data_IF_879892915525
#
_entry.id   IF_879892915525
#
_cell.length_a   1.000
_cell.length_b   1.000
_cell.length_c   1.000
_cell.angle_alpha   90.00
_cell.angle_beta   90.00
_cell.angle_gamma   90.00
#
_symmetry.space_group_name_H-M   'P 1'
#
loop_
_entity.id
_entity.type
_entity.pdbx_description
1 polymer ?
#
# COMPACT_ATOMS: atom_id res chain seq x y z
N UNK A 1 13.10 12.24 12.88
CA UNK A 1 12.24 11.56 11.06
C UNK A 1 12.76 12.64 10.02
N UNK A 2 12.67 12.38 8.79
CA UNK A 2 12.96 13.07 8.02
C UNK A 2 12.39 12.71 7.29
N UNK A 3 11.74 14.28 6.81
CA UNK A 3 10.37 14.84 5.71
C UNK A 3 11.27 15.64 4.51
N UNK A 4 10.12 15.00 3.82
CA UNK A 4 10.23 16.16 2.46
C UNK A 4 9.14 16.68 1.95
N UNK A 5 9.06 18.07 1.58
CA UNK A 5 8.02 18.61 1.04
C UNK A 5 7.32 18.06 -0.41
N UNK A 6 6.20 17.71 -0.17
CA UNK A 6 5.53 17.51 -1.99
C UNK A 6 4.39 18.12 -2.16
N UNK A 7 4.20 18.91 -2.91
CA UNK A 7 3.35 19.44 -2.92
C UNK A 7 2.49 20.55 -1.49
N UNK A 8 3.33 21.08 -1.33
CA UNK A 8 2.44 21.50 0.42
C UNK A 8 2.56 20.88 1.05
N UNK A 9 2.99 19.50 1.21
CA UNK A 9 2.21 18.59 1.75
C UNK A 9 3.87 17.99 2.41
N UNK A 10 4.26 18.02 3.66
CA UNK A 10 5.07 17.02 4.30
C UNK A 10 5.30 15.67 4.54
N UNK A 11 5.92 15.33 3.88
CA UNK A 11 5.96 13.94 3.57
C UNK A 11 7.17 12.60 4.64
N UNK A 12 6.42 12.46 5.87
CA UNK A 12 7.82 11.51 5.86
C UNK A 12 8.11 10.37 5.73
N UNK A 13 9.41 10.22 5.97
CA UNK A 13 10.02 9.07 5.22
C UNK A 13 11.63 8.69 5.97
N UNK A 14 11.67 7.51 5.62
CA UNK A 14 12.76 7.12 6.37
C UNK A 14 13.44 6.10 4.81
N UNK A 15 15.14 6.32 4.65
CA UNK A 15 15.55 5.27 3.32
C UNK A 15 16.57 5.36 4.27
N UNK A 16 17.15 3.32 4.03
CA UNK A 16 18.08 3.04 4.52
C UNK A 16 19.43 3.35 3.76
N UNK A 17 20.82 3.14 4.44
CA UNK A 17 21.81 3.20 3.06
C UNK A 17 21.76 2.53 2.03
N UNK A 18 22.33 3.07 1.14
CA UNK A 18 22.59 3.06 0.04
C UNK A 18 23.27 1.39 -0.05
N UNK A 19 22.85 0.66 -1.11
CA UNK A 19 23.74 -0.34 -1.08
C UNK A 19 24.33 -0.94 -2.68
N UNK A 20 25.31 -1.80 -2.65
CA UNK A 20 25.55 -2.14 -4.29
C UNK A 20 24.74 -2.56 -4.98
N UNK A 21 23.84 -2.73 -5.22
CA UNK A 21 22.83 -3.65 -5.73
C UNK A 21 21.55 -2.61 -5.84
N UNK A 22 21.22 -2.23 -7.29
CA UNK A 22 19.93 -1.32 -7.83
C UNK A 22 18.64 -2.78 -7.84
N UNK A 23 17.99 -2.60 -8.13
CA UNK A 23 16.72 -1.17 -7.62
C UNK A 23 17.12 -0.53 -6.30
N UNK A 24 16.25 0.23 -5.88
CA UNK A 24 15.21 1.18 -4.54
C UNK A 24 14.39 0.35 -4.48
N UNK A 25 14.00 -0.79 -3.29
CA UNK A 25 13.13 -1.27 -2.76
C UNK A 25 11.74 0.07 -2.15
N UNK A 26 10.79 0.44 -2.99
CA UNK A 26 9.93 1.66 -2.56
C UNK A 26 8.91 0.80 -2.53
N UNK A 27 8.55 1.16 -0.77
CA UNK A 27 7.41 0.51 -0.01
C UNK A 27 6.57 1.59 0.19
N UNK A 28 5.05 1.15 -0.32
CA UNK A 28 3.66 1.86 -0.12
C UNK A 28 2.66 1.30 0.47
N UNK A 29 2.42 1.97 1.77
CA UNK A 29 1.64 1.26 3.01
C UNK A 29 -0.15 1.66 2.03
N UNK A 30 -0.88 0.67 2.55
CA UNK A 30 -2.34 0.70 2.85
C UNK A 30 -3.20 1.50 3.33
N UNK A 31 -4.50 1.43 3.80
CA UNK A 31 -5.54 2.86 3.91
C UNK A 31 -5.32 2.41 5.31
N UNK A 32 -5.42 3.70 6.22
CA UNK A 32 -5.40 3.83 7.71
C UNK A 32 -3.94 3.12 7.93
N UNK A 33 -3.03 2.80 7.57
CA UNK A 33 -1.80 2.74 8.10
C UNK A 33 -0.54 3.78 7.95
N UNK A 34 0.77 3.09 8.29
CA UNK A 34 1.74 4.38 7.88
C UNK A 34 3.28 3.53 7.71
N UNK A 35 4.09 3.69 6.99
CA UNK A 35 5.27 3.04 6.64
C UNK A 35 5.98 2.33 7.78
N UNK A 36 5.66 2.45 8.87
CA UNK A 36 6.16 1.99 10.04
C UNK A 36 5.79 0.46 9.60
N UNK A 37 4.86 -0.58 9.24
CA UNK A 37 4.16 -1.76 9.08
C UNK A 37 5.40 -2.33 8.14
N UNK A 38 6.18 -1.31 7.76
CA UNK A 38 7.40 -2.41 6.46
C UNK A 38 8.48 -2.74 7.43
N UNK A 39 8.59 -2.26 8.67
CA UNK A 39 9.69 -2.34 9.31
C UNK A 39 10.32 -4.03 9.54
N UNK A 40 9.21 -4.68 9.69
CA UNK A 40 9.88 -6.01 9.29
C UNK A 40 10.41 -6.23 8.15
N UNK A 41 10.19 -5.99 7.28
CA UNK A 41 10.32 -6.52 6.19
C UNK A 41 11.67 -5.68 5.41
N UNK A 42 12.24 -4.73 5.67
CA UNK A 42 13.25 -3.57 5.58
C UNK A 42 14.28 -3.59 6.33
N UNK A 43 14.16 -4.59 7.99
CA UNK A 43 15.09 -4.88 8.76
C UNK A 43 16.08 -6.55 8.05
N UNK A 44 15.26 -7.06 7.54
CA UNK A 44 15.49 -8.22 6.29
C UNK A 44 16.03 -7.90 4.83
N UNK A 45 15.68 -6.38 4.59
CA UNK A 45 16.24 -6.84 3.00
C UNK A 45 16.82 -5.46 2.74
N UNK A 46 16.72 -4.71 4.01
CA UNK A 46 18.18 -3.69 4.16
C UNK A 46 19.47 -3.91 3.99
N UNK A 47 20.03 -5.48 4.02
CA UNK A 47 21.19 -5.34 4.29
C UNK A 47 21.75 -5.74 2.65
N UNK A 48 20.97 -5.97 1.94
CA UNK A 48 21.49 -6.17 0.52
C UNK A 48 20.70 -5.40 -0.56
N UNK A 49 19.80 -4.49 0.51
CA UNK A 49 19.06 -3.65 -0.75
C UNK A 49 18.61 -2.57 -0.18
N UNK A 50 19.07 -1.09 -0.99
CA UNK A 50 18.34 0.17 -0.40
C UNK A 50 16.57 -0.08 -0.07
N UNK A 51 16.10 0.36 0.58
CA UNK A 51 14.71 0.59 1.19
C UNK A 51 14.28 2.10 1.25
N UNK A 52 13.34 2.57 0.59
CA UNK A 52 12.65 3.68 0.90
C UNK A 52 11.13 3.24 1.95
N UNK A 53 10.75 3.44 2.67
CA UNK A 53 9.30 3.93 3.27
C UNK A 53 8.99 5.27 3.37
N UNK A 54 7.73 5.41 3.17
CA UNK A 54 7.06 6.77 3.37
C UNK A 54 5.46 6.71 3.78
N UNK A 55 4.87 7.77 4.34
CA UNK A 55 3.97 7.82 4.98
C UNK A 55 2.96 8.57 3.71
N UNK A 56 1.92 8.51 3.20
CA UNK A 56 1.41 8.58 2.37
C UNK A 56 0.00 9.69 2.82
N UNK A 57 0.43 11.24 2.02
CA UNK A 57 -0.58 12.65 2.11
C UNK A 57 -1.66 11.95 3.22
N UNK A 58 -1.68 12.97 3.99
CA UNK A 58 -2.57 12.65 5.40
C UNK A 58 -2.78 11.00 6.24
N UNK A 59 -1.93 10.40 6.18
CA UNK A 59 -1.59 9.23 6.91
C UNK A 59 -0.03 9.30 7.76
N UNK A 60 -0.38 8.35 9.08
CA UNK A 60 1.41 8.59 9.77
C UNK A 60 1.44 9.94 10.27
N UNK A 61 2.94 9.85 9.62
CA UNK A 61 3.25 11.60 10.39
C UNK A 61 3.54 11.85 9.00
N UNK A 62 2.62 11.88 8.08
CA UNK A 62 2.55 12.93 6.36
C UNK A 62 1.53 13.67 6.80
N UNK A 63 1.33 14.36 7.73
CA UNK A 63 0.00 15.38 8.24
C UNK A 63 0.24 16.13 7.88
N UNK A 64 -1.12 17.03 6.76
CA UNK A 64 -0.75 18.75 6.73
C UNK A 64 -0.64 19.67 7.95
N UNK A 65 0.14 20.30 7.89
CA UNK A 65 0.28 21.25 9.35
C UNK A 65 -0.77 22.56 9.44
N UNK A 66 -1.62 22.48 8.01
CA UNK A 66 -2.63 23.72 7.68
C UNK A 66 -2.07 24.34 6.42
N UNK A 67 -0.95 23.45 6.18
CA UNK A 67 -0.43 24.21 4.37
C UNK A 67 -1.57 23.42 3.41
N UNK A 68 -2.18 23.92 2.52
CA UNK A 68 -3.37 23.07 2.11
C UNK A 68 -1.97 22.77 0.59
N UNK A 69 -2.68 21.36 0.13
CA UNK A 69 -2.32 20.75 -0.85
C UNK A 69 -1.91 21.76 -1.99
N UNK A 70 -0.95 21.69 -3.05
CA UNK A 70 -0.79 22.76 -3.80
C UNK A 70 -0.86 22.04 -5.26
N UNK A 71 -1.07 20.75 -5.76
CA UNK A 71 -1.03 19.73 -6.71
C UNK A 71 -2.73 20.00 -7.90
N UNK A 72 -2.47 20.03 -8.61
CA UNK A 72 -3.88 20.17 -9.25
C UNK A 72 -4.96 18.88 -8.78
N UNK A 73 -6.08 19.59 -8.56
CA UNK A 73 -7.16 18.14 -8.85
C UNK A 73 -7.08 17.89 -9.93
N UNK A 74 -7.40 16.51 -9.73
CA UNK A 74 -7.77 15.16 -10.49
C UNK A 74 -9.40 15.63 -11.09
N UNK A 75 -9.27 15.01 -12.25
CA UNK A 75 -10.84 15.48 -12.93
C UNK A 75 -12.37 15.13 -12.13
N UNK A 76 -12.22 14.73 -10.89
CA UNK A 76 -13.35 14.73 -10.39
C UNK A 76 -13.10 15.84 -8.61
N UNK A 77 -12.08 16.69 -8.76
CA UNK A 77 -12.08 17.27 -7.86
C UNK A 77 -11.29 16.68 -6.09
N UNK A 78 -10.77 15.64 -6.71
CA UNK A 78 -9.85 15.12 -5.62
C UNK A 78 -8.72 15.00 -5.53
N UNK A 79 -8.09 15.23 -4.67
CA UNK A 79 -6.66 14.92 -4.31
C UNK A 79 -6.38 13.41 -3.55
N UNK A 80 -7.19 12.95 -3.13
CA UNK A 80 -7.17 11.49 -3.03
C UNK A 80 -7.24 10.33 -3.41
N UNK A 81 -7.30 10.33 -5.29
CA UNK A 81 -6.98 9.41 -5.95
C UNK A 81 -5.92 8.47 -6.26
N UNK A 82 -5.95 7.10 -6.36
CA UNK A 82 -4.43 6.46 -6.21
C UNK A 82 -3.42 6.99 -7.24
N UNK A 83 -4.11 7.88 -8.36
CA UNK A 83 -3.55 8.43 -9.49
C UNK A 83 -2.71 9.50 -8.83
N UNK A 84 -3.47 10.38 -7.83
CA UNK A 84 -2.76 12.09 -7.10
C UNK A 84 -1.85 11.14 -6.40
N UNK A 85 -2.31 10.50 -5.61
CA UNK A 85 -1.13 9.43 -4.57
C UNK A 85 0.56 8.88 -5.80
N UNK A 86 0.22 8.28 -6.77
CA UNK A 86 0.88 7.61 -7.73
C UNK A 86 2.16 9.06 -8.33
N UNK A 87 1.64 10.50 -8.09
CA UNK A 87 2.17 11.92 -8.42
C UNK A 87 2.83 11.96 -7.43
N UNK A 88 2.34 11.76 -6.08
CA UNK A 88 2.95 12.30 -4.56
C UNK A 88 4.76 11.36 -4.80
N UNK A 89 4.21 9.97 -4.86
CA UNK A 89 5.60 9.24 -5.34
C UNK A 89 6.36 9.59 -6.25
N UNK A 90 5.85 9.74 -7.73
CA UNK A 90 6.79 10.59 -8.92
C UNK A 90 7.75 11.56 -8.26
N UNK A 91 6.82 12.17 -7.60
CA UNK A 91 7.92 13.51 -6.82
C UNK A 91 8.78 13.03 -5.41
N UNK A 92 8.51 12.18 -5.33
CA UNK A 92 9.16 11.73 -3.92
C UNK A 92 10.68 10.75 -4.55
N UNK A 93 10.32 10.04 -5.60
CA UNK A 93 11.37 9.40 -6.03
C UNK A 93 12.35 10.58 -7.25
N UNK A 94 12.05 12.15 -7.53
CA UNK A 94 12.03 12.30 -8.55
C UNK A 94 13.36 13.62 -7.09
N UNK A 95 12.88 13.66 -5.62
CA UNK A 95 13.28 14.78 -5.09
C UNK A 95 14.52 13.79 -4.06
N UNK A 96 14.28 12.68 -4.11
CA UNK A 96 15.88 11.97 -4.13
C UNK A 96 16.58 11.41 -4.53
N UNK A 97 16.32 11.47 -5.48
CA UNK A 97 17.32 11.24 -6.99
C UNK A 97 17.24 9.42 -7.33
N UNK A 98 15.96 8.92 -7.33
CA UNK A 98 15.91 7.58 -7.33
C UNK A 98 15.82 7.54 -8.56
N UNK A 99 16.42 6.88 -9.73
CA UNK A 99 15.95 6.45 -11.07
C UNK A 99 15.84 5.09 -11.43
N UNK A 100 16.15 4.31 -10.38
CA UNK A 100 15.76 2.53 -10.65
C UNK A 100 15.04 2.06 -9.49
N UNK A 101 13.67 1.85 -9.21
CA UNK A 101 12.76 1.48 -8.33
C UNK A 101 12.24 0.38 -8.58
N UNK A 102 12.04 -1.25 -7.39
CA UNK A 102 10.83 -1.76 -7.60
C UNK A 102 9.54 -1.18 -6.33
N UNK A 103 8.55 -0.84 -6.52
CA UNK A 103 7.27 -0.93 -5.70
C UNK A 103 7.23 -2.21 -5.20
N UNK A 104 6.38 -2.05 -4.09
CA UNK A 104 6.27 -2.67 -3.05
C UNK A 104 4.64 -2.19 -2.46
N UNK A 105 3.67 -2.67 -3.09
CA UNK A 105 2.69 -2.31 -2.27
C UNK A 105 1.63 -3.09 -1.66
N UNK A 106 1.27 -2.54 -0.46
CA UNK A 106 0.21 -3.18 0.56
C UNK A 106 -1.37 -2.46 0.47
N UNK A 107 -2.36 -3.39 0.00
CA UNK A 107 -3.95 -3.28 -0.34
C UNK A 107 -3.69 -1.48 -1.22
N UNK A 108 -4.11 -0.57 -0.57
CA UNK A 108 -4.40 0.29 -1.69
C UNK A 108 -3.24 1.01 -2.05
N UNK A 109 -2.13 0.88 -1.40
CA UNK A 109 -0.76 1.23 -1.68
C UNK A 109 -0.41 0.14 -3.14
N UNK A 110 -0.78 -0.76 -2.96
CA UNK A 110 -0.92 -1.89 -4.39
C UNK A 110 -1.42 -1.35 -5.35
N UNK A 111 -2.51 -0.26 -5.19
CA UNK A 111 -2.93 0.32 -6.53
C UNK A 111 -2.36 1.33 -6.77
N UNK A 112 -1.42 2.01 -6.05
CA UNK A 112 -1.11 2.98 -6.12
C UNK A 112 0.27 2.94 -7.19
N UNK A 113 0.97 1.69 -6.36
CA UNK A 113 1.96 1.22 -7.21
C UNK A 113 1.86 0.64 -8.73
N UNK A 114 0.75 0.10 -8.79
CA UNK A 114 0.34 -0.39 -10.30
C UNK A 114 0.13 0.85 -10.76
N UNK A 115 -0.33 2.13 -10.20
CA UNK A 115 -0.45 3.51 -10.89
C UNK A 115 1.04 4.49 -11.43
N UNK A 116 1.74 3.91 -10.37
CA UNK A 116 3.17 4.70 -9.95
C UNK A 116 3.93 3.88 -11.49
N UNK A 117 3.91 2.37 -11.65
CA UNK A 117 4.61 1.76 -12.12
C UNK A 117 3.90 2.35 -14.22
N UNK A 118 2.41 2.54 -13.91
CA UNK A 118 2.09 3.05 -15.24
C UNK A 118 2.67 4.12 -15.81
N UNK A 119 2.64 5.41 -14.98
CA UNK A 119 3.26 6.35 -14.99
C UNK A 119 4.79 6.85 -15.20
N UNK A 120 5.79 5.93 -14.47
CA UNK A 120 6.96 5.80 -14.10
C UNK A 120 7.96 4.85 -15.10
N UNK A 121 7.39 4.18 -15.98
CA UNK A 121 7.86 2.99 -16.84
C UNK A 121 9.12 2.85 -17.32
N UNK A 122 9.96 4.13 -17.14
CA UNK A 122 11.34 3.89 -17.39
C UNK A 122 12.16 4.07 -16.23
N UNK A 123 11.51 4.35 -14.68
CA UNK A 123 12.45 4.07 -13.32
C UNK A 123 11.86 2.95 -12.65
N UNK A 124 10.21 2.71 -13.21
CA UNK A 124 10.20 1.48 -12.25
C UNK A 124 10.56 0.07 -13.04
N UNK A 125 10.97 -0.69 -12.11
CA UNK A 125 11.66 -1.90 -13.19
C UNK A 125 10.71 -3.41 -12.72
N UNK A 126 9.75 -3.50 -11.88
CA UNK A 126 8.83 -4.27 -11.27
C UNK A 126 8.01 -4.01 -10.40
N UNK A 127 6.69 -4.55 -10.04
CA UNK A 127 5.85 -4.23 -8.78
C UNK A 127 5.64 -5.52 -8.28
N UNK A 128 5.51 -5.46 -6.70
CA UNK A 128 4.99 -6.32 -6.23
C UNK A 128 3.42 -5.94 -5.33
N UNK A 129 2.71 -6.54 -5.56
CA UNK A 129 1.43 -5.96 -4.65
C UNK A 129 1.26 -7.04 -3.85
N UNK A 130 0.97 -6.78 -2.25
CA UNK A 130 0.53 -7.48 -1.07
C UNK A 130 -0.69 -7.28 -0.73
N UNK A 131 -1.54 -8.10 -0.91
CA UNK A 131 -2.83 -8.14 -0.37
C UNK A 131 -3.42 -6.94 -1.15
N UNK A 132 -3.82 -6.78 -2.37
CA UNK A 132 -4.17 -5.99 -3.30
C UNK A 132 -4.90 -6.60 -4.96
N UNK A 133 -5.89 -6.36 -4.59
CA UNK A 133 -6.77 -7.01 -6.03
C UNK A 133 -7.37 -5.37 -6.84
N UNK A 134 -7.07 -4.20 -6.42
CA UNK A 134 -7.99 -3.34 -7.01
C UNK A 134 -9.29 -2.98 -7.03
N UNK A 135 -9.86 -4.05 -6.00
CA UNK A 135 -11.26 -3.33 -5.70
C UNK A 135 -12.40 -4.51 -5.10
N UNK A 136 -13.02 -4.78 -5.04
CA UNK A 136 -14.63 -5.67 -4.81
C UNK A 136 -15.18 -5.56 -6.02
N UNK A 137 -15.10 -6.77 -6.94
CA UNK A 137 -15.97 -6.95 -7.70
C UNK A 137 -17.36 -6.98 -8.25
N UNK A 138 -17.74 -7.17 -6.78
CA UNK A 138 -19.12 -7.82 -6.55
C UNK A 138 -19.91 -6.34 -6.09
N UNK A 139 -21.23 -5.78 -6.60
CA UNK A 139 -21.65 -4.47 -6.58
C UNK A 139 -21.70 -4.22 -5.08
N UNK A 140 -22.62 -5.76 -4.57
CA UNK A 140 -23.14 -5.63 -3.01
C UNK A 140 -22.43 -5.87 -2.01
N UNK A 141 -21.02 -6.09 -2.06
CA UNK A 141 -19.87 -6.48 -1.15
C UNK A 141 -18.99 -5.28 -1.26
N UNK A 142 -19.28 -4.89 -2.61
CA UNK A 142 -18.18 -3.48 -2.57
C UNK A 142 -19.30 -2.07 -1.82
N UNK A 143 -20.83 -1.85 -1.83
CA UNK A 143 -21.70 -0.78 -1.42
C UNK A 143 -21.19 -1.10 -0.20
N UNK A 144 -21.36 -2.13 0.43
CA UNK A 144 -21.21 -2.59 2.09
C UNK A 144 -19.75 -2.37 2.63
N UNK A 145 -18.91 -2.17 1.50
CA UNK A 145 -17.25 -2.20 2.10
C UNK A 145 -17.32 -0.44 2.28
N UNK A 146 -17.87 0.34 1.65
CA UNK A 146 -17.74 2.09 1.10
C UNK A 146 -18.76 2.17 2.43
N UNK A 147 -19.62 1.83 2.99
CA UNK A 147 -20.56 1.99 3.95
C UNK A 147 -19.68 2.01 5.17
N UNK A 148 -19.59 0.59 5.36
CA UNK A 148 -18.85 0.23 6.49
C UNK A 148 -17.65 1.53 7.17
N UNK A 149 -16.74 1.45 6.02
CA UNK A 149 -15.58 2.21 5.64
C UNK A 149 -15.73 3.62 6.20
N UNK A 150 -16.58 4.52 5.53
CA UNK A 150 -17.11 5.58 5.69
C UNK A 150 -17.65 5.62 7.66
N UNK A 151 -18.10 4.59 7.73
CA UNK A 151 -19.01 4.77 9.22
C UNK A 151 -17.48 4.84 10.25
N UNK A 152 -16.95 3.76 10.12
CA UNK A 152 -15.10 3.77 10.44
C UNK A 152 -14.18 5.14 10.53
N UNK A 153 -14.40 5.84 9.44
CA UNK A 153 -13.95 6.84 9.50
C UNK A 153 -14.74 8.40 10.20
N UNK A 154 -16.24 7.88 10.50
CA UNK A 154 -17.05 8.81 10.98
C UNK A 154 -16.88 8.84 12.72
N UNK A 155 -16.78 7.46 12.80
CA UNK A 155 -17.04 6.80 14.41
C UNK A 155 -15.75 6.52 14.76
N UNK A 156 -14.67 7.38 14.61
CA UNK A 156 -13.03 7.51 15.38
C UNK A 156 -12.77 8.77 16.33
N UNK A 157 -13.34 8.87 17.45
CA UNK A 157 -13.22 9.50 18.55
C UNK A 157 -11.60 9.34 18.91
N UNK A 158 -10.96 10.21 19.21
CA UNK A 158 -9.62 10.70 19.81
C UNK A 158 -9.23 9.62 21.00
N UNK A 159 -10.04 9.89 22.04
CA UNK A 159 -10.43 9.09 23.08
C UNK A 159 -10.22 7.36 22.74
N UNK A 160 -10.45 7.21 21.69
CA UNK A 160 -10.32 5.48 21.45
C UNK A 160 -8.87 5.01 21.86
N UNK A 161 -7.95 5.73 21.08
CA UNK A 161 -6.56 5.34 21.60
C UNK A 161 -5.85 4.98 23.35
N UNK A 162 -7.18 5.76 24.48
CA UNK A 162 -7.09 5.44 25.58
C UNK A 162 -7.86 4.11 26.00
N UNK A 163 -8.70 3.68 25.52
CA UNK A 163 -9.39 2.55 25.63
C UNK A 163 -8.56 1.51 26.29
N UNK A 164 -9.03 1.11 27.36
CA UNK A 164 -8.27 -0.73 27.81
C UNK A 164 -8.41 -1.85 27.06
N UNK A 165 -7.52 -2.37 26.45
CA UNK A 165 -7.88 -3.70 25.50
C UNK A 165 -8.04 -3.38 24.23
N UNK A 166 -8.27 -2.01 23.53
CA UNK A 166 -8.54 -1.47 22.40
C UNK A 166 -7.25 -2.31 21.52
N UNK A 167 -5.96 -1.85 22.07
CA UNK A 167 -5.10 -2.63 21.27
C UNK A 167 -4.72 -3.84 21.00
N UNK A 168 -5.63 -4.86 21.39
CA UNK A 168 -6.06 -6.20 21.88
C UNK A 168 -6.91 -6.59 20.96
N UNK A 169 -7.81 -5.58 20.69
CA UNK A 169 -8.79 -6.00 18.91
C UNK A 169 -8.19 -5.39 18.06
N UNK A 170 -7.66 -4.36 17.78
CA UNK A 170 -6.65 -3.82 16.57
C UNK A 170 -5.59 -4.74 16.64
N UNK A 171 -4.66 -5.53 17.42
CA UNK A 171 -3.96 -6.64 17.21
C UNK A 171 -4.70 -7.96 16.53
N UNK A 172 -6.07 -8.23 15.80
CA UNK A 172 -6.58 -9.02 15.85
C UNK A 172 -7.36 -9.35 14.68
N UNK A 173 -8.05 -7.53 14.42
CA UNK A 173 -8.66 -7.64 13.35
C UNK A 173 -7.93 -8.01 12.10
N UNK A 174 -8.66 -8.09 11.02
CA UNK A 174 -8.59 -8.73 9.81
C UNK A 174 -6.78 -8.97 9.44
N UNK A 175 -6.77 -9.87 10.69
CA UNK A 175 -5.04 -11.07 10.50
C UNK A 175 -5.64 -12.18 10.73
N UNK A 176 -5.11 -13.32 10.32
CA UNK A 176 -5.02 -14.71 10.85
C UNK A 176 -4.58 -15.14 11.82
N UNK A 177 -3.46 -14.78 12.29
CA UNK A 177 -2.41 -14.52 13.64
C UNK A 177 -2.76 -13.54 14.34
N UNK A 178 -2.96 -13.62 15.85
CA UNK A 178 -2.94 -12.10 16.34
C UNK A 178 -1.17 -11.61 16.40
N UNK A 179 -0.92 -10.26 15.73
CA UNK A 179 0.22 -9.37 15.51
C UNK A 179 0.53 -9.14 16.78
N UNK A 180 0.42 -9.71 18.08
CA UNK A 180 0.57 -8.95 19.34
C UNK A 180 0.15 -7.49 19.75
N UNK A 181 0.10 -6.84 20.89
CA UNK A 181 -0.37 -5.12 21.77
C UNK A 181 0.68 -4.10 21.07
N UNK A 182 1.93 -4.56 20.12
CA UNK A 182 2.63 -3.51 19.71
C UNK A 182 1.74 -3.12 18.08
N UNK A 183 1.72 -4.16 17.70
CA UNK A 183 1.30 -3.64 16.29
C UNK A 183 -0.27 -2.79 16.64
N UNK A 184 -1.07 -4.22 17.51
CA UNK A 184 -2.52 -3.35 17.94
C UNK A 184 -2.41 -2.38 18.34
N UNK A 185 -1.36 -1.61 19.08
CA UNK A 185 -1.28 -0.21 19.31
C UNK A 185 -0.95 0.78 18.30
N UNK A 186 0.00 0.00 17.31
CA UNK A 186 0.41 0.87 15.84
C UNK A 186 -0.95 1.06 15.36
N UNK A 187 -1.96 0.35 14.92
CA UNK A 187 -2.56 0.24 14.16
C UNK A 187 -4.20 1.47 14.49
N UNK A 188 -4.25 0.91 15.96
CA UNK A 188 -5.09 2.45 16.63
C UNK A 188 -4.67 3.51 16.67
N UNK A 189 -3.01 3.91 17.07
CA UNK A 189 -2.50 5.26 16.69
C UNK A 189 -2.70 5.24 15.09
N UNK A 190 -2.96 5.08 14.28
CA UNK A 190 -2.67 4.93 12.87
C UNK A 190 -3.88 5.45 12.60
N UNK A 191 -5.01 4.40 12.77
CA UNK A 191 -6.53 4.51 12.98
C UNK A 191 -6.96 6.18 13.28
N UNK A 192 -7.00 6.23 14.28
CA UNK A 192 -6.93 7.71 14.99
C UNK A 192 -6.12 8.70 14.44
N UNK A 193 -5.12 8.53 14.36
CA UNK A 193 -4.36 9.92 13.83
C UNK A 193 -4.55 10.21 11.91
N UNK A 194 -5.14 9.35 11.36
CA UNK A 194 -5.22 9.45 9.99
C UNK A 194 -6.05 11.07 9.69
N UNK A 195 -5.65 11.98 9.23
CA UNK A 195 -6.69 13.36 8.53
C UNK A 195 -7.48 12.20 8.35
N UNK A 196 -9.04 13.45 8.60
CA UNK A 196 -10.19 13.13 8.17
C UNK A 196 -10.82 12.84 6.64
N UNK A 197 -10.21 13.76 5.84
CA UNK A 197 -10.47 14.35 4.46
C UNK A 197 -9.52 12.79 3.59
N UNK A 198 -8.14 12.76 3.80
CA UNK A 198 -7.94 11.90 3.35
C UNK A 198 -7.82 10.31 3.42
N UNK A 199 -8.22 10.34 4.86
CA UNK A 199 -9.07 8.38 5.01
C UNK A 199 -10.43 8.45 4.30
N UNK A 200 -11.26 9.48 4.62
CA UNK A 200 -12.30 9.45 3.60
C UNK A 200 -12.40 9.53 2.37
N UNK A 201 -11.48 10.40 1.63
CA UNK A 201 -10.83 10.64 -0.03
C UNK A 201 -10.57 9.35 -0.03
N UNK A 202 -9.32 9.03 0.26
CA UNK A 202 -8.63 7.56 -0.19
C UNK A 202 -9.58 6.28 -0.51
N UNK A 203 -10.28 5.99 0.98
CA UNK A 203 -11.27 5.29 0.70
C UNK A 203 -12.52 5.57 -0.84
N UNK A 204 -12.94 6.59 -0.95
CA UNK A 204 -14.00 6.71 -1.56
C UNK A 204 -13.27 6.89 -2.73
N UNK A 205 -12.55 7.27 -3.54
CA UNK A 205 -11.90 7.73 -4.80
C UNK A 205 -11.02 6.15 -4.89
N UNK A 206 -10.48 5.52 -4.16
CA UNK A 206 -9.88 4.06 -5.06
C UNK A 206 -11.18 3.07 -4.95
N UNK A 207 -12.50 3.20 -4.80
CA UNK A 207 -13.24 2.25 -4.52
C UNK A 207 -14.43 2.76 -5.53
N UNK A 208 -14.18 3.61 -6.27
CA UNK A 208 -15.19 4.35 -7.71
C UNK A 208 -15.26 3.36 -8.52
N UNK A 209 -16.30 3.20 -9.01
CA UNK A 209 -17.26 2.11 -10.08
C UNK A 209 -15.47 2.32 -11.43
N UNK A 210 -15.41 3.92 -11.87
CA UNK A 210 -14.35 3.89 -12.63
C UNK A 210 -12.53 3.52 -12.35
N UNK A 211 -12.49 3.60 -11.16
CA UNK A 211 -10.67 2.86 -11.00
C UNK A 211 -11.02 1.39 -10.54
N UNK A 212 -12.21 1.09 -10.32
CA UNK A 212 -12.51 -0.49 -10.25
C UNK A 212 -12.02 -1.10 -11.63
N UNK A 213 -13.01 -0.11 -12.93
CA UNK A 213 -12.74 -0.72 -14.03
C UNK A 213 -11.46 -0.28 -15.10
N UNK A 214 -10.95 0.73 -14.58
CA UNK A 214 -9.54 1.02 -14.76
C UNK A 214 -8.57 0.31 -14.54
N UNK A 215 -8.29 -0.17 -13.57
CA UNK A 215 -7.17 -0.86 -13.06
C UNK A 215 -6.62 -2.11 -14.00
N UNK A 216 -7.57 -2.92 -14.39
CA UNK A 216 -7.64 -4.16 -14.62
C UNK A 216 -6.81 -3.80 -15.96
N UNK A 217 -7.46 -2.39 -16.54
CA UNK A 217 -6.41 -2.24 -17.93
C UNK A 217 -5.40 -1.64 -17.56
N UNK A 218 -4.76 -0.83 -16.46
CA UNK A 218 -3.39 -0.70 -16.44
C UNK A 218 -2.38 -1.40 -16.06
N UNK A 219 -3.28 -2.75 -15.51
CA UNK A 219 -2.38 -4.23 -15.20
C UNK A 219 -2.34 -4.77 -17.10
N UNK A 220 -3.13 -5.22 -17.76
CA UNK A 220 -2.95 -5.73 -18.59
C UNK A 220 -2.11 -4.85 -19.75
N UNK A 221 -1.89 -3.76 -19.48
CA UNK A 221 -0.61 -2.72 -20.24
C UNK A 221 0.60 -2.46 -19.63
N UNK A 222 1.04 -2.95 -18.76
CA UNK A 222 2.03 -3.03 -17.68
C UNK A 222 3.15 -4.15 -18.34
N UNK A 223 4.02 -3.55 -18.85
CA UNK A 223 5.25 -4.50 -19.52
C UNK A 223 6.12 -4.52 -18.99
N UNK A 224 6.59 -4.15 -17.29
CA UNK A 224 7.08 -4.42 -16.59
C UNK A 224 6.92 -5.94 -15.51
N UNK A 225 7.55 -6.62 -15.37
CA UNK A 225 7.04 -7.25 -14.05
C UNK A 225 6.28 -7.38 -13.25
N UNK A 226 5.18 -7.81 -12.78
CA UNK A 226 4.24 -7.88 -12.05
C UNK A 226 3.84 -8.99 -11.06
N UNK A 227 4.18 -8.87 -9.43
CA UNK A 227 3.87 -10.13 -8.95
C UNK A 227 2.77 -9.88 -7.59
N UNK A 228 2.08 -10.69 -7.48
CA UNK A 228 1.20 -10.77 -6.29
C UNK A 228 0.98 -11.80 -5.32
N UNK A 229 1.14 -11.03 -4.22
CA UNK A 229 1.10 -11.48 -2.69
C UNK A 229 -0.48 -11.96 -2.20
N UNK A 230 -0.75 -13.01 -1.82
CA UNK A 230 -2.64 -13.10 -1.40
C UNK A 230 -2.42 -13.65 0.17
N UNK A 231 -2.56 -13.64 0.76
CA UNK A 231 -2.76 -14.17 2.26
C UNK A 231 -4.05 -14.91 2.24
N UNK A 232 -4.36 -16.12 2.36
CA UNK A 232 -5.47 -17.20 2.10
C UNK A 232 -6.77 -16.71 3.04
N UNK A 233 -6.11 -16.33 4.20
CA UNK A 233 -7.43 -15.47 4.94
C UNK A 233 -7.49 -14.44 5.16
N UNK A 234 -7.14 -13.55 4.02
CA UNK A 234 -7.43 -12.26 4.08
C UNK A 234 -9.68 -11.95 3.74
N UNK A 235 -9.64 -11.19 4.72
CA UNK A 235 -11.03 -10.97 4.70
C UNK A 235 -11.58 -9.39 3.89
N UNK A 236 -10.22 -8.94 4.06
CA UNK A 236 -10.69 -7.41 3.07
C UNK A 236 -10.40 -7.23 2.31
N UNK A 237 -9.16 -8.01 1.52
CA UNK A 237 -9.26 -8.77 0.29
C UNK A 237 -8.80 -9.97 -0.09
N UNK A 238 -9.96 -10.34 -0.11
CA UNK A 238 -9.66 -12.16 -0.32
C UNK A 238 -9.66 -12.34 -1.78
N UNK A 239 -8.28 -13.61 -1.72
CA UNK A 239 -7.28 -14.27 -2.61
C UNK A 239 -8.22 -13.99 -4.17
N UNK A 240 -9.54 -14.16 -3.88
CA UNK A 240 -10.09 -14.12 -5.62
C UNK A 240 -10.23 -12.90 -6.36
N UNK A 241 -9.77 -12.01 -5.36
CA UNK A 241 -10.04 -10.54 -5.59
C UNK A 241 -8.23 -10.32 -6.39
N UNK A 242 -7.60 -10.83 -5.47
CA UNK A 242 -5.84 -10.55 -6.35
C UNK A 242 -5.67 -11.54 -7.56
N UNK A 243 -6.21 -12.88 -7.12
CA UNK A 243 -6.03 -13.45 -8.44
C UNK A 243 -7.34 -13.01 -9.57
N UNK A 244 -7.90 -12.46 -9.56
CA UNK A 244 -8.66 -11.84 -11.02
C UNK A 244 -7.48 -10.71 -11.23
N UNK A 245 -7.18 -9.76 -10.49
CA UNK A 245 -6.54 -8.70 -11.08
C UNK A 245 -5.06 -9.08 -11.49
N UNK A 246 -4.81 -10.57 -10.94
CA UNK A 246 -3.52 -10.66 -11.53
C UNK A 246 -3.65 -11.13 -12.78
N UNK A 247 -4.87 -11.96 -13.16
CA UNK A 247 -5.04 -12.74 -14.22
C UNK A 247 -5.01 -11.95 -15.80
N UNK A 248 -5.19 -10.49 -15.65
CA UNK A 248 -4.92 -9.41 -16.69
C UNK A 248 -3.84 -9.07 -16.97
N UNK A 249 -2.34 -9.16 -16.05
CA UNK A 249 -0.88 -9.61 -16.53
C UNK A 249 -0.45 -10.22 -17.42
N UNK A 250 0.31 -10.38 -18.63
CA UNK A 250 0.92 -11.45 -19.59
C UNK A 250 1.62 -12.02 -18.71
N UNK A 251 1.85 -12.09 -17.65
CA UNK A 251 2.91 -13.21 -16.32
C UNK A 251 1.84 -13.95 -15.77
N UNK A 252 0.94 -14.27 -16.00
CA UNK A 252 -0.42 -14.94 -15.09
C UNK A 252 -0.49 -16.49 -16.17
N UNK A 253 -0.34 -15.92 -17.32
CA UNK A 253 0.01 -17.14 -18.20
C UNK A 253 -1.56 -18.32 -18.20
N UNK A 254 -2.59 -18.36 -17.36
CA UNK A 254 -3.37 -19.12 -17.13
C UNK A 254 -3.32 -19.84 -15.58
N UNK A 255 -2.25 -20.28 -15.36
CA UNK A 255 -1.63 -20.54 -14.43
C UNK A 255 -1.64 -19.75 -13.00
N UNK A 256 -1.54 -17.97 -13.10
CA UNK A 256 -1.31 -17.89 -11.57
C UNK A 256 0.30 -17.51 -11.25
N UNK A 257 1.54 -17.40 -12.13
CA UNK A 257 2.58 -17.91 -12.01
C UNK A 257 3.05 -16.60 -11.01
N UNK A 258 2.82 -15.51 -11.64
CA UNK A 258 3.11 -14.35 -10.63
C UNK A 258 2.25 -14.27 -9.05
N UNK A 259 1.61 -14.90 -9.15
CA UNK A 259 1.03 -15.40 -7.62
C UNK A 259 1.36 -16.26 -6.62
N UNK A 260 1.60 -15.41 -5.39
CA UNK A 260 2.27 -16.61 -4.30
C UNK A 260 0.98 -16.31 -3.33
N UNK A 261 0.27 -17.46 -3.23
CA UNK A 261 -1.11 -17.78 -2.28
C UNK A 261 0.00 -18.21 -0.64
N UNK A 262 0.04 -17.11 0.64
CA UNK A 262 -0.07 -17.51 1.90
C UNK A 262 -0.46 -17.99 2.68
N UNK A 263 -0.29 -19.35 2.94
CA UNK A 263 -1.13 -20.49 3.88
C UNK A 263 -1.49 -19.36 4.99
N UNK A 264 -2.28 -19.65 5.88
CA UNK A 264 -2.41 -19.21 7.29
C UNK A 264 -2.52 -17.52 7.27
N UNK A 265 -2.37 -16.70 6.44
CA UNK A 265 -2.11 -15.38 6.76
C UNK A 265 -3.42 -14.25 6.01
N UNK A 266 -3.33 -13.10 7.07
CA UNK A 266 -4.29 -12.31 6.89
C UNK A 266 -4.45 -10.98 5.90
N UNK A 267 -4.90 -10.03 6.50
CA UNK A 267 -4.54 -8.78 5.18
C UNK A 267 -3.22 -8.17 5.67
N UNK A 268 -2.83 -7.91 6.60
CA UNK A 268 -1.20 -7.44 7.08
C UNK A 268 0.00 -8.47 6.50
N UNK A 269 0.26 -9.28 5.78
CA UNK A 269 0.99 -10.33 5.37
C UNK A 269 2.60 -9.87 5.43
N UNK A 270 2.82 -8.13 6.07
CA UNK A 270 4.21 -7.69 5.62
C UNK A 270 4.58 -8.10 7.53
N UNK A 271 3.45 -8.08 8.14
CA UNK A 271 3.75 -8.29 9.62
C UNK A 271 3.59 -9.29 9.89
N UNK A 272 2.74 -10.24 9.70
CA UNK A 272 2.10 -11.69 10.07
C UNK A 272 3.31 -12.92 9.53
N UNK A 273 3.87 -12.70 8.58
CA UNK A 273 4.59 -13.17 8.04
C UNK A 273 5.60 -12.73 7.27
N UNK A 274 6.47 -11.82 7.74
CA UNK A 274 7.60 -11.03 7.10
C UNK A 274 8.97 -11.97 6.40
N UNK A 275 9.45 -13.23 7.01
CA UNK A 275 10.16 -13.84 6.44
C UNK A 275 9.83 -14.60 4.90
N UNK A 276 8.44 -15.00 5.06
CA UNK A 276 8.08 -15.44 4.05
C UNK A 276 8.01 -14.74 2.96
N UNK A 277 7.15 -13.37 2.79
CA UNK A 277 7.52 -12.07 2.42
C UNK A 277 8.89 -11.98 1.62
N UNK A 278 9.59 -11.55 2.74
CA UNK A 278 11.23 -10.96 2.33
C UNK A 278 11.37 -11.98 1.80
N UNK A 279 11.52 -13.21 1.95
CA UNK A 279 12.08 -14.08 0.85
C UNK A 279 11.80 -14.50 -0.86
N UNK A 280 10.44 -14.15 -0.80
CA UNK A 280 9.71 -14.15 -1.84
C UNK A 280 10.25 -12.63 -2.09
N UNK A 281 10.15 -11.46 -2.08
CA UNK A 281 10.70 -10.42 -2.53
C UNK A 281 11.94 -10.86 -3.17
N UNK A 282 13.47 -11.50 -1.93
CA UNK A 282 14.11 -11.49 -2.42
C UNK A 282 14.80 -12.40 -3.69
N UNK A 283 14.23 -14.02 -4.06
CA UNK A 283 13.34 -14.29 -5.20
C UNK A 283 13.23 -13.98 -6.44
N UNK A 284 12.35 -12.93 -6.32
CA UNK A 284 11.78 -12.08 -7.80
C UNK A 284 13.17 -10.92 -7.72
N UNK A 285 13.40 -10.53 -6.77
CA UNK A 285 14.74 -9.51 -7.49
C UNK A 285 15.78 -10.43 -7.83
N UNK A 286 16.41 -11.37 -7.80
CA UNK A 286 17.50 -12.39 -8.19
C UNK A 286 16.98 -12.58 -9.36
N UNK A 287 15.78 -13.13 -9.63
CA UNK A 287 14.92 -13.10 -11.43
C UNK A 287 15.20 -12.36 -12.41
N UNK A 288 15.54 -11.32 -11.99
CA UNK A 288 15.09 -10.08 -12.36
C UNK A 288 16.70 -9.23 -12.40
N UNK A 289 17.61 -9.77 -12.19
CA UNK A 289 19.25 -8.63 -11.88
C UNK A 289 20.10 -9.98 -12.99
#
# INVERSE_FOLDING_TARGET
MTTIDILGVRHAYDLTAATATSPVLVFVHGWLLSRRYWQPLTDRLAPNYQCLTYDLRGFGDSQSDGGGYTGPSEPLNSCYTPAAYARDLEILLEKLDISCAWLVGHSLGGTIALWGASKLSDRVKGVVCINAGGGIYLKEEFERFRAVGQQLVKMRPGWLSHLPLADFVFGRDSVARSIGRFWGRQRLRDFVAAHPEAALGALLDSTTEGEIHLLPQIVSQLKQPVYFIAGTKDKIMEPKYVLHLASFHWMFQGCGENVLQLPDCGHLAMVEQPDAVASYLQNILQEHT
#
